data_IF_602936188210
#
_entry.id   IF_602936188210
#
_cell.length_a   1.000
_cell.length_b   1.000
_cell.length_c   1.000
_cell.angle_alpha   90.00
_cell.angle_beta   90.00
_cell.angle_gamma   90.00
#
_symmetry.space_group_name_H-M   'P 1'
#
loop_
_entity.id
_entity.type
_entity.pdbx_description
1 polymer ?
#
# COMPACT_ATOMS: atom_id res chain seq x y z
N UNK A 1 7.14 10.44 -9.06
CA UNK A 1 6.20 10.91 -8.03
C UNK A 1 5.33 9.13 -8.16
N UNK A 2 4.28 8.89 -8.79
CA UNK A 2 3.44 7.99 -9.21
C UNK A 2 4.38 6.80 -8.88
N UNK A 3 5.45 6.59 -9.94
CA UNK A 3 5.74 5.23 -10.21
C UNK A 3 6.62 4.91 -9.06
N UNK A 4 7.17 5.61 -8.32
CA UNK A 4 8.17 5.17 -6.78
C UNK A 4 6.98 4.98 -5.82
N UNK A 5 5.88 5.04 -5.54
CA UNK A 5 4.85 4.92 -4.81
C UNK A 5 3.92 3.33 -4.97
N UNK A 6 4.09 3.36 -6.64
CA UNK A 6 3.56 1.93 -7.31
C UNK A 6 4.74 0.58 -6.78
N UNK A 7 6.04 1.41 -6.90
CA UNK A 7 6.95 -0.01 -6.51
C UNK A 7 7.46 -0.06 -5.27
N UNK A 8 6.91 0.80 -3.93
CA UNK A 8 7.09 0.62 -3.15
C UNK A 8 5.63 -0.72 -2.77
N UNK A 9 4.59 -0.15 -2.88
CA UNK A 9 3.40 -0.83 -2.54
C UNK A 9 3.43 -2.47 -3.28
N UNK A 10 4.10 -2.65 -4.22
CA UNK A 10 4.58 -3.74 -4.67
C UNK A 10 5.49 -4.38 -3.91
N UNK A 11 6.05 -3.73 -3.34
CA UNK A 11 7.41 -4.70 -2.52
C UNK A 11 6.76 -4.72 -1.21
N UNK A 12 5.87 -4.01 -0.63
CA UNK A 12 4.66 -4.16 0.49
C UNK A 12 4.13 -4.96 0.25
N UNK A 13 3.27 -5.70 -0.51
CA UNK A 13 2.50 -6.70 -0.94
C UNK A 13 3.13 -7.94 -1.11
N UNK A 14 4.83 -7.68 -1.89
CA UNK A 14 5.36 -8.97 -1.83
C UNK A 14 5.57 -9.78 -0.51
N UNK A 15 6.35 -8.36 0.63
CA UNK A 15 6.44 -8.73 2.02
C UNK A 15 5.47 -9.46 2.64
N UNK A 16 3.94 -8.64 2.44
CA UNK A 16 2.74 -9.06 2.76
C UNK A 16 2.28 -10.80 2.86
N UNK A 17 2.56 -10.88 1.51
CA UNK A 17 2.24 -12.31 0.98
C UNK A 17 3.42 -12.98 1.58
N UNK A 18 4.88 -12.79 1.78
CA UNK A 18 5.61 -13.82 2.62
C UNK A 18 4.94 -14.01 3.75
N UNK A 19 4.69 -13.19 4.70
CA UNK A 19 4.17 -13.23 6.07
C UNK A 19 2.88 -13.80 6.15
N UNK A 20 2.31 -14.08 5.01
CA UNK A 20 0.91 -14.90 5.05
C UNK A 20 -0.18 -14.20 5.20
N UNK A 21 -0.24 -13.02 5.47
CA UNK A 21 -1.06 -11.72 4.67
C UNK A 21 -1.49 -11.52 2.82
N UNK A 22 -2.05 -12.70 2.37
CA UNK A 22 -1.87 -13.04 1.11
C UNK A 22 -3.21 -12.21 0.55
N UNK A 23 -3.92 -12.15 1.15
CA UNK A 23 -5.30 -11.68 0.95
C UNK A 23 -4.79 -9.69 1.06
N UNK A 24 -4.40 -9.41 2.12
CA UNK A 24 -4.11 -8.10 2.22
C UNK A 24 -3.00 -7.75 1.03
N UNK A 25 -2.08 -8.62 0.39
CA UNK A 25 -1.10 -8.31 -0.58
C UNK A 25 -1.93 -8.02 -2.15
N UNK A 26 -3.33 -9.24 -1.84
CA UNK A 26 -3.90 -9.63 -3.25
C UNK A 26 -4.68 -7.57 -3.51
N UNK A 27 -5.02 -7.49 -2.06
CA UNK A 27 -5.67 -6.37 -2.31
C UNK A 27 -5.33 -4.81 -2.50
N UNK A 28 -3.72 -4.87 -1.88
CA UNK A 28 -2.80 -3.59 -2.43
C UNK A 28 -2.37 -4.18 -3.83
N UNK A 29 -2.44 -5.09 -4.59
CA UNK A 29 -2.32 -5.24 -5.49
C UNK A 29 -3.08 -4.61 -6.86
N UNK A 30 -4.73 -5.08 -6.56
CA UNK A 30 -5.88 -4.77 -7.29
C UNK A 30 -6.16 -3.40 -7.23
N UNK A 31 -5.85 -2.58 -5.97
CA UNK A 31 -5.95 -1.32 -5.71
C UNK A 31 -5.24 -0.27 -7.00
N UNK A 32 -4.10 -0.84 -7.11
CA UNK A 32 -3.42 -0.18 -8.23
C UNK A 32 -3.24 -0.65 -9.67
N UNK A 33 -4.19 -1.48 -10.27
CA UNK A 33 -4.95 -1.98 -11.16
C UNK A 33 -6.40 -1.24 -12.11
N UNK A 34 -7.21 -0.95 -10.40
CA UNK A 34 -8.39 -0.64 -10.89
C UNK A 34 -8.99 0.48 -10.11
N UNK A 35 -9.25 1.54 -10.75
CA UNK A 35 -9.12 3.06 -10.67
C UNK A 35 -9.13 4.10 -11.61
N UNK A 36 -10.48 4.66 -11.90
CA UNK A 36 -10.29 5.89 -13.60
C UNK A 36 -9.16 7.29 -13.06
N UNK A 37 -8.86 7.42 -12.20
CA UNK A 37 -7.63 8.68 -12.55
C UNK A 37 -6.29 8.18 -10.98
N UNK A 38 -4.95 8.80 -11.48
CA UNK A 38 -4.29 8.37 -10.90
C UNK A 38 -4.38 8.69 -9.51
N UNK A 39 -5.52 9.84 -9.05
CA UNK A 39 -5.40 10.26 -7.33
C UNK A 39 -6.63 9.04 -6.87
N UNK A 40 -7.82 8.41 -7.33
CA UNK A 40 -8.38 7.05 -7.30
C UNK A 40 -7.78 6.55 -6.85
N UNK A 41 -6.55 5.84 -7.77
CA UNK A 41 -5.98 4.64 -7.14
C UNK A 41 -4.87 5.09 -5.84
N UNK A 42 -4.84 6.21 -5.70
CA UNK A 42 -3.80 6.46 -4.31
C UNK A 42 -4.62 6.87 -3.00
N UNK A 43 -6.00 6.95 -2.97
CA UNK A 43 -7.24 6.97 -2.32
C UNK A 43 -7.40 5.39 -1.75
N UNK A 44 -7.51 4.55 -2.88
CA UNK A 44 -7.77 3.24 -2.39
C UNK A 44 -6.84 2.60 -1.72
N UNK A 45 -5.59 2.92 -2.17
CA UNK A 45 -4.36 1.86 -1.92
C UNK A 45 -4.00 2.76 -1.10
N UNK A 46 -3.94 3.79 0.00
CA UNK A 46 -3.70 4.69 1.18
C UNK A 46 -4.41 3.61 1.96
N UNK A 47 -6.04 3.41 1.44
CA UNK A 47 -7.04 2.98 2.70
C UNK A 47 -6.83 1.16 2.92
N UNK A 48 -5.95 0.74 1.63
CA UNK A 48 -5.86 -0.37 2.10
C UNK A 48 -4.97 -0.94 2.95
N UNK A 49 -3.50 0.29 2.62
CA UNK A 49 -2.34 0.86 3.20
C UNK A 49 -3.14 0.66 4.72
N UNK A 50 -3.85 1.40 5.31
CA UNK A 50 -3.79 1.85 6.68
C UNK A 50 -5.25 0.50 7.10
N UNK A 51 -5.88 0.06 6.76
CA UNK A 51 -6.52 -1.23 7.15
C UNK A 51 -5.21 -2.50 7.34
N UNK A 52 -4.18 -2.47 6.68
CA UNK A 52 -3.54 -3.55 7.02
C UNK A 52 -2.06 -3.23 8.17
N UNK A 53 -2.53 -1.53 8.59
CA UNK A 53 -1.29 -0.99 9.49
C UNK A 53 -2.19 -2.00 10.80
N UNK A 54 -3.35 -1.90 11.01
CA UNK A 54 -3.65 -2.74 12.13
C UNK A 54 -3.55 -4.58 12.45
N UNK A 55 -3.14 -4.47 11.19
CA UNK A 55 -2.52 -5.79 11.47
C UNK A 55 -1.53 -6.20 12.50
N UNK A 56 -0.99 -7.60 12.95
CA UNK A 56 -0.05 -7.82 13.75
C UNK A 56 1.73 -8.03 12.39
N UNK A 57 1.75 -6.55 12.00
CA UNK A 57 2.85 -7.06 11.17
C UNK A 57 4.54 -6.74 12.05
N UNK A 58 5.36 -7.47 11.24
CA UNK A 58 6.43 -6.76 12.18
C UNK A 58 6.58 -5.30 11.75
N UNK A 59 8.20 -4.96 12.67
CA UNK A 59 8.10 -3.63 12.53
C UNK A 59 8.76 -3.10 11.41
N UNK A 60 9.40 -3.93 10.75
CA UNK A 60 10.02 -3.17 9.50
C UNK A 60 9.10 -2.93 8.63
N UNK A 61 8.38 -3.96 8.56
CA UNK A 61 6.87 -3.42 7.71
C UNK A 61 6.03 -2.50 7.68
N UNK A 62 5.51 -2.56 9.21
CA UNK A 62 4.48 -1.81 9.69
C UNK A 62 5.31 0.03 9.06
N UNK A 63 6.82 0.15 9.61
CA UNK A 63 7.21 1.52 9.07
C UNK A 63 7.40 1.89 7.53
N UNK A 64 7.41 0.78 6.93
CA UNK A 64 7.49 0.55 5.65
C UNK A 64 5.95 1.05 4.45
N UNK A 65 5.09 0.82 5.27
CA UNK A 65 3.64 1.06 5.30
C UNK A 65 3.53 2.16 5.74
N UNK A 66 3.91 2.60 6.63
CA UNK A 66 3.99 4.20 6.98
C UNK A 66 3.96 5.54 6.42
N UNK A 67 5.94 5.17 5.95
CA UNK A 67 6.29 5.62 4.73
C UNK A 67 5.53 5.65 3.38
N UNK A 68 5.24 4.81 2.92
CA UNK A 68 4.41 4.88 1.86
C UNK A 68 2.80 6.15 1.76
N UNK A 69 2.42 5.58 3.29
CA UNK A 69 1.23 6.40 3.67
C UNK A 69 1.44 7.98 3.42
N UNK A 70 2.44 8.16 4.19
CA UNK A 70 2.99 9.46 4.62
C UNK A 70 3.29 10.30 2.53
N UNK A 71 3.83 9.68 2.09
CA UNK A 71 4.16 9.98 1.10
C UNK A 71 2.63 9.72 -0.45
N UNK A 72 1.93 8.92 -0.23
CA UNK A 72 0.59 9.22 -0.71
C UNK A 72 -0.28 10.67 -0.24
N UNK A 73 -0.01 10.55 1.21
CA UNK A 73 -0.99 11.92 1.71
C UNK A 73 -0.51 13.04 1.29
N UNK A 74 1.36 13.22 0.76
CA UNK A 74 1.78 14.38 0.05
C UNK A 74 1.21 14.18 -1.15
N UNK A 75 0.69 13.15 -2.08
CA UNK A 75 0.66 12.99 -3.21
C UNK A 75 -0.83 13.32 -3.70
N UNK A 76 -1.87 13.35 -2.85
CA UNK A 76 -3.47 13.46 -2.90
C UNK A 76 -3.76 15.17 -2.22
N UNK A 77 -2.54 15.56 -1.86
CA UNK A 77 -3.24 17.33 -1.35
C UNK A 77 -3.06 17.71 -2.16
#
# INVERSE_FOLDING_TARGET
>A
MSQDVYRDAKAIAGRLAVSGHVEDSDRIVQSMRYGSTGTEILMDLRAQLLRVKEHRLSSGLKRSIEVLIDRIDRAIA
#
